data_IF_405680488007
#
_entry.id   IF_405680488007
#
_cell.length_a   1.000
_cell.length_b   1.000
_cell.length_c   1.000
_cell.angle_alpha   90.00
_cell.angle_beta   90.00
_cell.angle_gamma   90.00
#
_symmetry.space_group_name_H-M   'P 1'
#
loop_
_entity.id
_entity.type
_entity.pdbx_description
1 polymer ?
#
# COMPACT_ATOMS: atom_id res chain seq x y z
N UNK A 1 10.40 7.06 9.29
CA UNK A 1 9.04 7.51 9.50
C UNK A 1 8.41 5.99 9.76
N UNK A 2 7.39 5.91 10.83
CA UNK A 2 6.73 4.56 11.01
C UNK A 2 5.65 5.08 11.30
N UNK A 3 4.89 3.77 10.79
CA UNK A 3 3.84 3.69 10.19
C UNK A 3 2.69 2.30 10.74
N UNK A 4 1.52 2.22 11.46
CA UNK A 4 0.98 1.03 11.69
C UNK A 4 -0.23 0.59 11.12
N UNK A 5 -0.90 0.01 10.65
CA UNK A 5 -1.94 0.02 10.05
C UNK A 5 -2.60 -1.61 10.93
N UNK A 6 -3.49 -0.58 11.87
CA UNK A 6 -4.29 -1.31 12.84
C UNK A 6 -5.43 -1.94 12.44
N UNK A 7 -5.99 -2.79 13.04
CA UNK A 7 -6.81 -3.77 12.88
C UNK A 7 -7.24 -4.37 12.04
N UNK A 8 -6.93 -4.31 11.06
CA UNK A 8 -7.16 -4.74 9.42
C UNK A 8 -7.47 -6.05 9.21
N UNK A 9 -7.90 -6.62 8.42
CA UNK A 9 -8.22 -8.30 7.67
C UNK A 9 -6.76 -8.44 6.23
N UNK A 10 -5.61 -8.71 6.75
CA UNK A 10 -4.38 -8.86 5.92
C UNK A 10 -4.97 -10.00 5.14
N UNK A 11 -5.04 -9.16 3.89
CA UNK A 11 -5.27 -10.13 2.76
C UNK A 11 -4.16 -10.99 2.09
N UNK A 12 -2.97 -11.61 2.01
CA UNK A 12 -2.26 -12.25 0.59
C UNK A 12 -3.41 -13.25 -0.18
N UNK A 13 -2.18 -13.88 -1.20
CA UNK A 13 -2.89 -14.63 -2.14
C UNK A 13 -3.26 -16.14 -1.78
N UNK A 14 -2.68 -16.53 -0.45
CA UNK A 14 -2.63 -18.05 0.10
C UNK A 14 -3.67 -18.06 0.92
N UNK A 15 -4.18 -17.09 1.98
CA UNK A 15 -5.29 -16.64 3.16
C UNK A 15 -5.60 -15.82 3.32
N UNK A 16 -6.67 -15.15 4.47
CA UNK A 16 -6.74 -13.89 4.56
C UNK A 16 -6.88 -14.68 6.42
N UNK A 17 -6.51 -12.86 7.40
CA UNK A 17 -6.38 -13.17 8.34
C UNK A 17 -6.78 -11.48 9.33
N UNK A 18 -7.06 -11.61 10.34
CA UNK A 18 -6.51 -10.13 11.44
C UNK A 18 -5.30 -9.69 11.82
N UNK A 19 -5.16 -9.14 11.81
CA UNK A 19 -3.59 -8.24 12.15
C UNK A 19 -3.41 -6.80 11.85
N UNK A 20 -2.23 -6.46 12.60
CA UNK A 20 -1.98 -4.77 12.74
C UNK A 20 -0.95 -5.29 11.68
N UNK A 21 -0.24 -4.35 11.16
CA UNK A 21 1.10 -4.09 9.97
C UNK A 21 1.95 -2.79 10.22
N UNK A 22 3.20 -3.19 11.00
CA UNK A 22 3.76 -2.31 11.56
C UNK A 22 4.83 -2.28 10.26
N UNK A 23 4.59 -0.60 9.83
CA UNK A 23 5.71 -0.51 8.35
C UNK A 23 6.77 0.52 9.04
N UNK A 24 8.05 0.44 8.77
CA UNK A 24 9.08 1.42 9.03
C UNK A 24 10.47 1.56 7.79
N UNK A 25 10.91 2.94 7.84
CA UNK A 25 12.10 2.76 6.82
C UNK A 25 11.49 2.10 5.79
N UNK A 26 10.51 2.00 4.76
CA UNK A 26 9.85 1.72 3.47
C UNK A 26 9.71 -0.11 3.57
N UNK A 27 9.76 -0.46 4.88
CA UNK A 27 9.74 -2.20 5.07
C UNK A 27 8.56 -2.56 5.76
N UNK A 28 8.31 -3.27 5.60
CA UNK A 28 6.97 -4.36 6.61
C UNK A 28 7.86 -4.61 7.84
N UNK A 29 8.08 -4.36 8.97
CA UNK A 29 8.88 -4.95 9.69
C UNK A 29 7.91 -5.74 10.78
N UNK A 30 6.53 -5.69 11.05
CA UNK A 30 6.04 -7.12 11.84
C UNK A 30 4.27 -7.27 10.97
N UNK A 31 3.77 -8.25 11.49
CA UNK A 31 2.64 -8.59 10.85
C UNK A 31 2.11 -9.37 11.99
N UNK A 32 1.30 -9.03 12.36
CA UNK A 32 0.51 -9.80 13.71
C UNK A 32 -0.49 -9.04 14.69
N UNK A 33 -1.33 -9.63 15.42
CA UNK A 33 -2.05 -9.34 16.41
C UNK A 33 -1.81 -8.41 17.44
N UNK A 34 -2.45 -7.18 17.78
CA UNK A 34 -2.38 -6.33 18.71
C UNK A 34 -1.00 -5.45 19.05
N UNK A 35 -0.44 -5.59 17.96
CA UNK A 35 1.64 -5.39 18.19
C UNK A 35 1.19 -3.43 18.76
N UNK A 36 2.46 -3.17 19.21
CA UNK A 36 2.80 -2.27 20.31
C UNK A 36 3.08 -1.11 19.12
N UNK A 37 2.59 -0.19 18.94
CA UNK A 37 2.44 1.11 18.46
C UNK A 37 3.62 1.62 18.47
N UNK A 38 4.73 1.67 18.19
CA UNK A 38 6.46 2.91 18.50
C UNK A 38 5.93 4.23 18.50
N UNK A 39 6.60 5.20 19.59
CA UNK A 39 5.89 6.49 19.83
C UNK A 39 6.45 6.89 18.39
N UNK A 40 5.68 7.95 18.11
CA UNK A 40 5.82 8.73 16.78
C UNK A 40 5.15 7.90 15.74
N UNK A 41 4.86 6.77 15.78
CA UNK A 41 4.07 6.21 14.69
C UNK A 41 2.83 6.69 14.46
N UNK A 42 2.97 6.80 13.29
CA UNK A 42 1.70 7.16 12.60
C UNK A 42 0.53 5.78 12.70
N UNK A 43 -0.79 6.23 13.39
CA UNK A 43 -1.63 4.84 13.49
C UNK A 43 -2.82 5.37 12.29
N UNK A 44 -2.88 4.35 11.43
CA UNK A 44 -4.08 3.94 11.08
C UNK A 44 -5.28 2.76 10.72
N UNK A 45 -6.11 3.30 11.27
CA UNK A 45 -7.49 2.44 11.62
C UNK A 45 -8.12 1.96 10.35
N UNK A 46 -8.05 0.35 10.42
CA UNK A 46 -8.15 -0.50 8.73
C UNK A 46 -9.17 -1.17 10.18
N UNK A 47 -10.47 -1.00 10.55
CA UNK A 47 -11.39 -1.73 11.58
C UNK A 47 -12.09 -2.11 9.73
N UNK A 48 -13.12 -3.40 9.93
CA UNK A 48 -13.51 -3.94 9.02
C UNK A 48 -13.15 -3.62 7.78
N UNK A 49 -11.63 -3.51 7.14
CA UNK A 49 -11.01 -2.72 6.14
C UNK A 49 -10.07 -4.21 5.74
N UNK A 50 -10.16 -4.17 4.64
CA UNK A 50 -9.02 -4.87 3.55
C UNK A 50 -7.50 -4.24 3.68
N UNK A 51 -6.51 -5.39 4.15
CA UNK A 51 -4.98 -4.20 4.10
C UNK A 51 -4.23 -5.53 2.93
N UNK A 52 -3.78 -4.84 2.12
CA UNK A 52 -3.75 -5.80 0.74
C UNK A 52 -2.11 -5.53 0.39
N UNK A 53 -1.26 -6.03 -0.45
CA UNK A 53 -0.40 -5.66 -1.49
C UNK A 53 -0.66 -4.56 -2.71
N UNK A 54 0.07 -3.68 -2.29
CA UNK A 54 -0.20 -2.65 -3.62
C UNK A 54 -0.60 -3.12 -4.95
N UNK A 55 -1.60 -2.51 -5.82
CA UNK A 55 -1.64 -3.14 -7.23
C UNK A 55 -0.01 -3.19 -7.87
N UNK A 56 0.00 -3.75 -8.64
CA UNK A 56 1.23 -4.11 -9.96
C UNK A 56 0.83 -3.88 -11.23
N UNK A 57 0.76 -2.62 -11.95
CA UNK A 57 -0.16 -2.63 -12.99
C UNK A 57 1.23 -3.32 -14.08
N UNK A 58 1.17 -4.28 -14.86
CA UNK A 58 2.32 -4.31 -15.92
C UNK A 58 2.37 -3.88 -16.84
N UNK A 59 1.49 -3.23 -17.17
CA UNK A 59 1.11 -3.03 -18.61
C UNK A 59 0.80 -1.36 -19.02
N UNK A 60 1.30 -0.48 -18.49
CA UNK A 60 1.00 1.34 -19.04
C UNK A 60 1.85 1.55 -20.18
N UNK A 61 1.42 2.69 -20.59
CA UNK A 61 1.70 3.19 -21.76
C UNK A 61 1.78 4.74 -21.36
N UNK A 62 2.38 5.21 -20.09
CA UNK A 62 2.48 6.63 -19.48
C UNK A 62 3.26 7.58 -20.70
N UNK A 63 2.99 8.74 -20.98
CA UNK A 63 3.69 9.96 -21.93
C UNK A 63 4.15 9.22 -23.32
N UNK A 64 3.48 8.23 -23.55
CA UNK A 64 3.75 7.53 -24.55
C UNK A 64 3.34 8.50 -26.12
N UNK A 65 4.29 8.57 -27.08
CA UNK A 65 4.31 9.52 -28.29
C UNK A 65 3.35 8.33 -29.53
N UNK A 66 2.20 8.77 -29.87
CA UNK A 66 1.59 7.96 -30.75
C UNK A 66 0.52 8.25 -31.99
N UNK A 67 1.22 7.87 -32.96
CA UNK A 67 0.46 8.73 -34.06
C UNK A 67 0.05 10.28 -33.83
N UNK A 68 1.01 11.04 -33.79
CA UNK A 68 0.87 12.62 -34.33
C UNK A 68 0.78 13.48 -32.77
N UNK A 69 0.26 12.30 -31.66
CA UNK A 69 -0.03 13.47 -30.20
C UNK A 69 0.38 12.79 -29.24
N UNK A 70 0.44 12.79 -27.95
CA UNK A 70 1.28 12.10 -26.74
C UNK A 70 0.16 11.75 -26.02
N UNK A 71 0.19 10.72 -25.18
CA UNK A 71 -0.95 10.27 -23.84
C UNK A 71 -1.35 11.40 -23.03
N UNK A 72 -2.42 11.62 -22.52
CA UNK A 72 -2.72 12.64 -21.69
C UNK A 72 -1.87 12.98 -20.47
N UNK A 73 -2.27 11.60 -19.76
CA UNK A 73 -1.31 11.02 -18.61
C UNK A 73 0.49 11.09 -18.96
N UNK A 74 1.38 11.81 -18.17
CA UNK A 74 2.41 11.48 -18.30
C UNK A 74 2.62 10.35 -16.96
N UNK A 75 3.70 10.59 -16.57
CA UNK A 75 4.56 9.55 -15.83
C UNK A 75 4.20 10.11 -14.56
N UNK A 76 4.26 11.56 -13.88
CA UNK A 76 3.79 12.15 -12.71
C UNK A 76 1.76 11.65 -12.30
N UNK A 77 1.43 12.67 -13.50
CA UNK A 77 -0.16 12.27 -13.81
C UNK A 77 -0.74 10.66 -13.36
N UNK A 78 0.06 10.00 -13.92
CA UNK A 78 -0.15 8.29 -14.23
C UNK A 78 -0.15 7.83 -13.00
N UNK A 79 0.79 8.34 -11.83
CA UNK A 79 1.28 7.51 -10.59
C UNK A 79 0.98 8.31 -9.69
N UNK A 80 0.20 9.94 -9.67
CA UNK A 80 -0.02 10.66 -8.86
C UNK A 80 -1.52 10.53 -8.36
#
# INVERSE_FOLDING_TARGET
MSLIIRGGTVVNADRQFRADVLCADGVIKAVGENLEVPAGAQVIDAGGQYVMPGGIDPHTHMQLPFMGTVASEDFYSGTA
#
